data_IF_520547130395
#
_entry.id   IF_520547130395
#
_cell.length_a   1.000
_cell.length_b   1.000
_cell.length_c   1.000
_cell.angle_alpha   90.00
_cell.angle_beta   90.00
_cell.angle_gamma   90.00
#
_symmetry.space_group_name_H-M   'P 1'
#
loop_
_entity.id
_entity.type
_entity.pdbx_description
1 polymer ?
#
# COMPACT_ATOMS: atom_id res chain seq x y z
N UNK A 1 -14.15 67.25 15.65
CA UNK A 1 -14.28 65.89 15.60
C UNK A 1 -13.34 65.10 14.69
N UNK A 2 -12.64 63.99 14.94
CA UNK A 2 -11.81 63.13 13.95
C UNK A 2 -12.86 62.05 13.84
N UNK A 3 -12.99 62.14 12.12
CA UNK A 3 -13.85 60.68 11.48
C UNK A 3 -12.65 59.65 11.45
N UNK A 4 -12.57 58.55 12.10
CA UNK A 4 -12.09 57.44 12.55
C UNK A 4 -13.01 56.46 11.07
N UNK A 5 -11.88 56.02 9.85
CA UNK A 5 -12.44 55.62 9.03
C UNK A 5 -11.86 54.31 9.76
N UNK A 6 -13.13 53.25 10.09
CA UNK A 6 -13.07 51.68 9.77
C UNK A 6 -13.19 51.19 8.67
N UNK A 7 -11.44 51.20 8.14
CA UNK A 7 -12.03 49.93 6.66
C UNK A 7 -12.03 48.79 7.30
N UNK A 8 -13.00 48.34 7.35
CA UNK A 8 -13.42 47.07 7.62
C UNK A 8 -12.95 46.32 6.12
N UNK A 9 -12.16 45.42 5.82
CA UNK A 9 -11.81 44.37 5.04
C UNK A 9 -12.51 43.37 4.80
N UNK A 10 -13.66 43.35 3.84
CA UNK A 10 -14.80 42.65 3.87
C UNK A 10 -14.29 41.18 2.45
N UNK A 11 -13.23 41.47 2.56
CA UNK A 11 -12.51 40.09 1.77
C UNK A 11 -12.30 38.98 2.65
N UNK A 12 -12.76 38.63 4.04
CA UNK A 12 -12.48 37.86 4.68
C UNK A 12 -13.61 36.57 5.11
N UNK A 13 -15.09 37.32 4.33
CA UNK A 13 -15.85 35.96 3.75
C UNK A 13 -16.41 35.96 2.36
N UNK A 14 -15.29 36.48 1.63
CA UNK A 14 -15.33 36.29 0.12
C UNK A 14 -15.38 34.69 -1.05
N UNK A 15 -14.56 34.01 0.01
CA UNK A 15 -14.53 32.87 -0.60
C UNK A 15 -13.73 31.64 0.56
N UNK A 16 -14.59 31.06 0.98
CA UNK A 16 -14.47 29.56 1.91
C UNK A 16 -13.44 29.04 1.32
N UNK A 17 -13.56 28.72 -0.33
CA UNK A 17 -12.50 27.92 -0.35
C UNK A 17 -10.92 27.84 -1.21
N UNK A 18 -11.20 29.40 -1.13
CA UNK A 18 -9.52 30.02 -1.16
C UNK A 18 -8.99 30.51 0.42
N UNK A 19 -9.41 30.15 1.26
CA UNK A 19 -9.12 30.83 2.39
C UNK A 19 -8.43 29.36 3.50
N UNK A 20 -9.16 28.15 2.76
CA UNK A 20 -8.67 26.93 3.66
C UNK A 20 -7.39 26.47 2.88
N UNK A 21 -6.97 26.96 2.04
CA UNK A 21 -5.63 26.57 1.60
C UNK A 21 -4.20 26.97 2.54
N UNK A 22 -4.37 26.15 3.48
CA UNK A 22 -2.90 26.19 4.20
C UNK A 22 -1.77 25.87 3.18
N UNK A 23 -1.14 27.42 2.90
CA UNK A 23 -0.27 27.08 1.56
C UNK A 23 1.34 27.03 2.73
N UNK A 24 1.85 26.29 2.21
CA UNK A 24 3.43 25.87 2.36
C UNK A 24 4.51 27.11 2.80
N UNK A 25 3.94 28.79 2.74
CA UNK A 25 3.99 29.79 3.48
C UNK A 25 3.75 29.71 4.91
N UNK A 26 2.36 29.36 5.33
CA UNK A 26 1.83 29.90 6.63
C UNK A 26 2.30 28.88 8.06
N UNK A 27 2.62 27.64 8.07
CA UNK A 27 3.50 26.80 8.53
C UNK A 27 5.11 26.84 9.08
N UNK A 28 5.79 26.74 9.54
CA UNK A 28 7.13 26.29 9.79
C UNK A 28 7.47 25.67 9.80
N UNK A 29 8.69 25.27 9.29
CA UNK A 29 9.33 24.04 9.15
C UNK A 29 9.23 23.13 10.12
N UNK A 30 9.10 23.79 11.65
CA UNK A 30 9.42 22.72 12.10
C UNK A 30 8.14 22.02 12.54
N UNK A 31 6.71 22.36 12.66
CA UNK A 31 5.29 22.35 12.33
C UNK A 31 4.63 21.50 11.49
N UNK A 32 5.69 21.67 10.65
CA UNK A 32 5.36 20.24 9.25
C UNK A 32 6.02 18.86 9.69
N UNK A 33 7.44 19.50 10.29
CA UNK A 33 8.09 18.16 10.19
C UNK A 33 7.37 17.68 11.74
N UNK A 34 6.43 18.16 12.44
CA UNK A 34 6.30 17.47 13.97
C UNK A 34 5.21 16.59 13.41
N UNK A 35 3.89 17.56 12.63
CA UNK A 35 2.79 16.57 12.04
C UNK A 35 3.04 15.59 11.52
N UNK A 36 4.12 15.41 10.44
CA UNK A 36 4.57 14.41 9.68
C UNK A 36 4.60 13.10 10.36
N UNK A 37 6.02 13.65 11.13
CA UNK A 37 6.39 12.36 12.49
C UNK A 37 5.21 12.02 12.73
N UNK A 38 4.42 12.69 13.43
CA UNK A 38 3.11 12.47 14.24
C UNK A 38 2.31 11.22 13.63
N UNK A 39 2.03 11.42 12.30
CA UNK A 39 1.52 10.87 11.57
C UNK A 39 1.91 9.44 10.96
N UNK A 40 3.06 9.56 10.93
CA UNK A 40 4.16 8.27 10.52
C UNK A 40 3.99 7.32 11.76
N UNK A 41 4.29 8.00 13.21
CA UNK A 41 4.53 7.34 14.07
C UNK A 41 2.66 6.56 14.55
N UNK A 42 1.63 6.95 14.10
CA UNK A 42 0.44 6.15 14.16
C UNK A 42 0.30 5.38 12.94
N UNK A 43 1.27 5.15 12.14
CA UNK A 43 1.01 4.87 10.68
C UNK A 43 1.17 3.84 10.97
N UNK A 44 2.85 3.39 11.30
CA UNK A 44 3.50 2.61 11.59
C UNK A 44 2.85 0.85 12.38
N UNK A 45 2.62 1.17 13.25
CA UNK A 45 1.45 0.26 13.86
C UNK A 45 0.47 -0.81 13.14
N UNK A 46 0.34 -0.10 11.97
CA UNK A 46 -0.83 -0.78 11.17
C UNK A 46 -0.59 -1.65 10.26
N UNK A 47 0.57 -1.43 9.88
CA UNK A 47 1.54 -2.06 8.69
C UNK A 47 1.75 -3.34 8.98
N UNK A 48 1.51 -4.52 8.27
CA UNK A 48 1.30 -5.80 8.85
C UNK A 48 1.83 -6.15 7.68
N UNK A 49 1.52 -6.51 6.29
CA UNK A 49 1.24 -7.19 5.45
C UNK A 49 2.24 -6.21 4.41
N UNK A 50 3.01 -5.62 4.81
CA UNK A 50 4.22 -4.77 3.26
C UNK A 50 5.55 -5.62 4.13
N UNK A 51 5.99 -5.93 5.30
CA UNK A 51 7.17 -6.46 6.18
C UNK A 51 7.75 -7.41 5.12
N UNK A 52 6.87 -8.29 4.18
CA UNK A 52 7.47 -9.46 3.48
C UNK A 52 7.57 -8.81 2.06
N UNK A 53 7.61 -7.67 1.58
CA UNK A 53 7.47 -7.39 0.05
C UNK A 53 8.50 -6.10 0.07
N UNK A 54 9.62 -6.66 -1.05
CA UNK A 54 10.24 -5.93 -1.63
C UNK A 54 9.83 -4.49 -2.14
N UNK A 55 10.40 -3.75 -1.42
CA UNK A 55 10.47 -1.84 -1.66
C UNK A 55 11.46 -1.73 -2.83
N UNK A 56 10.69 -0.92 -3.52
CA UNK A 56 11.16 -0.37 -5.41
C UNK A 56 10.87 0.67 -5.21
N UNK A 57 11.41 1.65 -5.30
CA UNK A 57 11.58 3.31 -5.86
C UNK A 57 10.80 3.95 -6.69
N UNK A 58 10.20 4.61 -6.63
CA UNK A 58 9.63 4.88 -8.21
C UNK A 58 10.34 5.95 -8.67
N UNK A 59 11.12 5.61 -9.87
CA UNK A 59 12.14 6.74 -10.56
C UNK A 59 11.11 8.13 -10.79
N UNK A 60 12.13 9.22 -10.35
CA UNK A 60 11.21 10.64 -10.25
C UNK A 60 11.42 10.80 -11.99
N UNK A 61 10.04 10.80 -12.77
CA UNK A 61 9.95 11.28 -14.06
C UNK A 61 9.79 10.09 -14.54
N UNK A 62 9.76 9.05 -14.34
CA UNK A 62 9.61 7.94 -15.11
C UNK A 62 8.25 7.64 -15.58
N UNK A 63 7.13 7.97 -15.65
CA UNK A 63 6.19 7.99 -16.08
C UNK A 63 4.77 6.94 -14.53
N UNK A 64 3.94 6.69 -15.01
CA UNK A 64 2.54 6.20 -14.59
C UNK A 64 3.12 4.47 -14.17
N UNK A 65 3.41 4.11 -14.98
CA UNK A 65 3.49 2.81 -15.31
C UNK A 65 5.25 2.03 -14.80
N UNK A 66 4.98 1.05 -14.54
CA UNK A 66 6.16 0.04 -14.05
C UNK A 66 6.46 -1.27 -14.57
N UNK A 67 7.33 -1.49 -15.42
CA UNK A 67 7.68 -2.92 -15.98
C UNK A 67 8.57 -3.99 -15.31
N UNK A 68 8.52 -5.14 -14.83
CA UNK A 68 9.03 -5.85 -14.20
C UNK A 68 9.65 -6.78 -15.32
N UNK A 69 10.57 -6.95 -15.47
CA UNK A 69 10.78 -8.77 -16.42
C UNK A 69 11.31 -9.52 -15.64
N UNK A 70 11.08 -10.86 -16.11
CA UNK A 70 10.51 -12.59 -15.69
C UNK A 70 11.09 -13.18 -16.45
N UNK A 71 12.71 -13.88 -15.82
CA UNK A 71 12.70 -14.94 -17.19
C UNK A 71 12.61 -15.93 -16.70
N UNK A 72 11.97 -16.57 -17.49
CA UNK A 72 11.01 -18.15 -17.10
C UNK A 72 12.79 -19.16 -16.80
N UNK A 73 12.40 -20.16 -16.20
CA UNK A 73 13.24 -21.04 -15.70
C UNK A 73 13.44 -22.11 -17.00
N UNK A 74 14.52 -22.16 -17.13
CA UNK A 74 15.12 -23.18 -18.49
C UNK A 74 14.68 -25.04 -18.47
N UNK A 75 14.19 -25.67 -19.27
CA UNK A 75 13.71 -26.76 -19.08
C UNK A 75 15.34 -27.82 -18.73
N UNK A 76 14.71 -28.67 -17.50
CA UNK A 76 15.78 -29.16 -17.17
C UNK A 76 16.66 -29.91 -18.07
N UNK A 77 17.75 -30.43 -18.07
CA UNK A 77 18.68 -30.96 -19.35
C UNK A 77 18.51 -32.04 -18.71
N UNK A 78 17.50 -33.14 -18.47
CA UNK A 78 17.17 -34.77 -18.54
C UNK A 78 17.54 -36.01 -19.30
N UNK A 79 18.16 -35.35 -20.42
CA UNK A 79 18.52 -36.26 -21.56
C UNK A 79 20.27 -36.01 -21.61
N UNK A 80 21.13 -37.14 -21.60
CA UNK A 80 22.27 -37.48 -21.54
C UNK A 80 22.96 -37.50 -23.16
N UNK A 81 23.94 -36.90 -22.88
CA UNK A 81 24.31 -36.14 -24.61
C UNK A 81 25.28 -37.64 -24.90
N UNK A 82 24.97 -37.58 -26.54
CA UNK A 82 25.59 -38.79 -26.99
C UNK A 82 27.17 -37.63 -27.72
N UNK A 83 28.26 -38.52 -27.52
CA UNK A 83 29.13 -38.38 -28.07
C UNK A 83 29.66 -37.76 -29.08
N UNK A 84 30.05 -36.62 -29.18
CA UNK A 84 30.64 -35.87 -31.32
C UNK A 84 29.16 -35.31 -31.81
N UNK A 85 27.41 -35.14 -30.75
CA UNK A 85 26.72 -35.02 -31.63
C UNK A 85 26.94 -33.73 -30.61
N UNK A 86 26.47 -32.01 -31.03
CA UNK A 86 26.30 -31.14 -29.94
C UNK A 86 24.70 -31.00 -30.03
N UNK A 87 24.30 -31.15 -28.92
CA UNK A 87 22.79 -30.83 -28.58
C UNK A 87 22.33 -29.06 -28.90
N UNK A 88 20.74 -29.09 -29.10
CA UNK A 88 20.22 -28.43 -29.54
C UNK A 88 20.16 -27.52 -28.17
N UNK A 89 20.41 -26.04 -28.51
CA UNK A 89 20.44 -25.18 -27.52
C UNK A 89 19.04 -24.33 -27.10
N UNK A 90 18.47 -24.24 -25.22
CA UNK A 90 17.69 -23.56 -25.05
C UNK A 90 17.26 -22.23 -24.89
N UNK A 91 16.39 -21.85 -25.33
CA UNK A 91 15.90 -19.84 -25.45
C UNK A 91 15.65 -20.20 -24.16
N UNK A 92 16.17 -18.43 -23.95
CA UNK A 92 15.41 -17.73 -22.90
C UNK A 92 14.61 -17.19 -23.25
N UNK A 93 13.09 -17.38 -22.65
CA UNK A 93 12.01 -16.77 -22.69
C UNK A 93 11.95 -15.53 -21.02
N UNK A 94 11.41 -14.67 -21.96
CA UNK A 94 11.25 -13.17 -21.00
C UNK A 94 9.74 -12.81 -21.02
N UNK A 95 9.16 -12.73 -19.78
CA UNK A 95 7.96 -12.21 -19.71
C UNK A 95 7.48 -10.80 -19.04
N UNK A 96 6.62 -10.04 -19.48
CA UNK A 96 6.99 -8.60 -18.80
C UNK A 96 5.17 -8.51 -17.72
N UNK A 97 5.75 -7.99 -16.26
CA UNK A 97 4.95 -7.43 -15.36
C UNK A 97 4.57 -6.06 -15.53
N UNK A 98 3.60 -5.13 -16.15
CA UNK A 98 3.47 -3.96 -15.88
C UNK A 98 2.55 -4.40 -14.94
N UNK A 99 2.90 -3.04 -14.18
CA UNK A 99 1.84 -2.39 -12.84
C UNK A 99 1.93 -1.20 -13.03
N UNK A 100 0.50 -0.39 -12.67
CA UNK A 100 0.02 1.10 -12.80
C UNK A 100 0.17 1.88 -11.60
N UNK A 101 0.60 2.99 -11.10
CA UNK A 101 0.84 3.47 -10.32
C UNK A 101 -0.42 4.44 -9.55
N UNK A 102 -1.29 3.99 -8.24
CA UNK A 102 -2.19 4.36 -8.14
C UNK A 102 -1.59 5.47 -6.84
N UNK A 103 -2.00 6.36 -6.55
CA UNK A 103 -2.22 7.09 -5.31
C UNK A 103 -3.24 7.04 -4.53
N UNK A 104 -3.41 7.04 -3.16
CA UNK A 104 -4.57 7.17 -2.18
C UNK A 104 -4.25 8.29 -1.22
N UNK A 105 -5.15 8.68 -1.12
CA UNK A 105 -4.94 10.11 0.08
C UNK A 105 -6.76 10.42 0.72
N UNK A 106 -6.47 10.60 1.64
CA UNK A 106 -7.98 11.31 2.52
C UNK A 106 -7.37 12.85 2.93
N UNK A 107 -8.67 13.59 2.78
CA UNK A 107 -8.92 14.87 3.77
C UNK A 107 -9.86 15.32 4.06
N UNK A 108 -9.52 16.20 5.58
CA UNK A 108 -10.78 16.73 6.59
C UNK A 108 -10.28 17.79 6.82
N UNK A 109 -11.36 19.14 6.18
CA UNK A 109 -11.39 20.54 6.33
C UNK A 109 -11.71 20.79 8.37
N UNK A 110 -11.40 21.65 9.01
CA UNK A 110 -11.88 21.96 9.98
C UNK A 110 -11.92 23.70 10.04
N UNK A 111 -12.80 24.11 10.20
CA UNK A 111 -13.36 25.54 10.16
C UNK A 111 -12.21 25.96 11.32
N UNK A 112 -12.14 27.64 11.49
CA UNK A 112 -11.69 28.41 12.79
C UNK A 112 -12.26 28.73 13.07
N UNK A 113 -13.27 28.76 13.56
CA UNK A 113 -14.34 28.74 14.47
C UNK A 113 -14.47 27.14 15.39
N UNK A 114 -14.29 26.33 14.74
CA UNK A 114 -14.57 24.77 15.66
C UNK A 114 -12.94 24.81 16.54
N UNK A 115 -11.68 25.27 15.67
CA UNK A 115 -10.07 25.74 16.15
C UNK A 115 -10.48 25.84 17.23
N UNK A 116 -11.34 27.32 17.21
CA UNK A 116 -10.81 28.30 18.17
C UNK A 116 -11.68 27.92 19.48
N UNK A 117 -13.01 27.11 19.37
CA UNK A 117 -13.84 26.69 20.36
C UNK A 117 -13.87 25.57 20.47
N UNK A 118 -13.08 25.17 20.06
CA UNK A 118 -12.91 23.32 20.57
C UNK A 118 -12.03 23.18 22.44
N UNK A 119 -12.27 22.27 23.08
CA UNK A 119 -11.79 22.22 24.08
C UNK A 119 -10.21 21.75 23.85
N UNK A 120 -10.58 20.30 22.80
CA UNK A 120 -9.35 19.50 22.90
C UNK A 120 -8.52 20.37 21.50
N UNK A 121 -7.49 19.90 21.54
CA UNK A 121 -6.39 20.30 20.27
C UNK A 121 -7.05 18.90 19.35
N UNK A 122 -8.13 19.80 18.15
CA UNK A 122 -8.80 19.47 16.78
C UNK A 122 -7.53 18.82 16.00
N UNK A 123 -6.77 19.65 15.98
CA UNK A 123 -5.54 19.50 14.36
C UNK A 123 -4.94 17.89 15.21
N UNK A 124 -4.54 17.94 16.05
CA UNK A 124 -3.75 16.71 16.93
C UNK A 124 -4.94 15.77 16.59
N UNK A 125 -5.72 15.78 17.06
CA UNK A 125 -6.53 14.51 17.01
C UNK A 125 -6.51 13.94 15.42
N UNK A 126 -7.18 14.84 14.65
CA UNK A 126 -7.63 14.14 13.22
C UNK A 126 -5.95 13.80 12.45
N UNK A 127 -4.87 14.63 13.18
CA UNK A 127 -3.35 13.77 12.73
C UNK A 127 -3.18 12.54 13.34
N UNK A 128 -3.78 12.55 14.11
CA UNK A 128 -3.65 10.99 14.84
C UNK A 128 -4.40 9.90 14.25
N UNK A 129 -5.79 10.12 13.61
CA UNK A 129 -6.94 9.19 13.01
C UNK A 129 -6.36 9.52 11.64
N UNK A 130 -6.06 10.24 10.82
CA UNK A 130 -5.28 10.11 9.46
C UNK A 130 -4.25 9.22 9.22
N UNK A 131 -3.33 9.22 10.24
CA UNK A 131 -2.16 9.06 10.37
C UNK A 131 -2.67 6.77 10.41
N UNK A 132 -3.89 6.92 11.60
CA UNK A 132 -4.34 5.89 11.80
C UNK A 132 -5.20 4.83 10.07
N UNK A 133 -5.94 5.77 9.59
CA UNK A 133 -6.67 5.55 8.28
C UNK A 133 -5.65 5.15 7.19
N UNK A 134 -4.50 5.83 7.19
CA UNK A 134 -3.02 5.94 6.35
C UNK A 134 -2.92 4.37 6.39
N UNK A 135 -2.27 3.82 7.49
CA UNK A 135 -1.85 2.64 8.02
C UNK A 135 -2.72 1.52 7.70
N UNK A 136 -3.84 1.25 7.87
CA UNK A 136 -5.11 0.62 7.38
C UNK A 136 -5.19 0.73 6.11
N UNK A 137 -5.37 1.73 5.33
CA UNK A 137 -5.57 1.61 4.14
C UNK A 137 -3.73 1.07 3.30
N UNK A 138 -3.27 1.76 3.53
CA UNK A 138 -1.80 0.55 2.87
C UNK A 138 -1.76 -1.13 3.12
N UNK A 139 -1.84 -0.97 4.47
CA UNK A 139 -1.93 -2.71 4.70
C UNK A 139 -3.38 -3.49 4.01
N UNK A 140 -4.28 -2.49 3.98
CA UNK A 140 -5.87 -3.41 3.50
C UNK A 140 -5.73 -3.22 1.87
N UNK A 141 -4.78 -2.23 1.07
CA UNK A 141 -4.01 -2.69 -0.06
C UNK A 141 -3.59 -3.67 -0.76
N UNK A 142 -1.96 -3.65 0.08
CA UNK A 142 -1.16 -4.75 0.48
C UNK A 142 -1.51 -6.32 0.54
N UNK A 143 -2.26 -6.45 1.54
CA UNK A 143 -2.98 -7.56 1.70
C UNK A 143 -3.83 -8.18 0.32
N UNK A 144 -4.90 -6.90 -0.11
CA UNK A 144 -5.88 -7.63 -1.23
C UNK A 144 -5.23 -8.14 -2.54
N UNK A 145 -3.73 -7.47 -2.65
CA UNK A 145 -3.02 -7.55 -4.09
C UNK A 145 -2.08 -9.37 -3.46
N UNK A 146 -2.20 -9.46 -2.41
CA UNK A 146 -1.07 -10.58 -1.92
C UNK A 146 -2.41 -11.68 -2.26
N UNK A 147 -3.44 -11.40 -1.72
CA UNK A 147 -4.91 -12.69 -1.55
C UNK A 147 -5.37 -12.55 -3.32
N UNK A 148 -4.56 -12.00 -4.34
CA UNK A 148 -5.41 -11.99 -5.80
C UNK A 148 -3.98 -13.06 -6.70
N UNK A 149 -3.17 -12.93 -5.71
CA UNK A 149 -1.68 -13.40 -6.05
C UNK A 149 -2.48 -15.20 -6.98
N UNK A 150 -2.01 -15.73 -8.36
CA UNK A 150 -2.20 -16.92 -8.60
C UNK A 150 -1.29 -18.44 -8.05
N UNK A 151 -0.37 -17.63 -7.24
CA UNK A 151 0.50 -18.95 -6.72
C UNK A 151 -0.26 -19.32 -5.16
N UNK A 152 -1.54 -19.89 -4.54
CA UNK A 152 -1.74 -19.95 -3.68
C UNK A 152 -1.60 -21.64 -3.32
N UNK A 153 -1.06 -22.27 -2.41
CA UNK A 153 -0.87 -22.95 -1.72
C UNK A 153 -1.77 -23.48 -0.58
N UNK A 154 -3.33 -24.37 -0.72
CA UNK A 154 -4.18 -24.48 -0.48
C UNK A 154 -3.81 -25.69 0.89
N UNK A 155 -4.10 -25.95 2.36
CA UNK A 155 -4.39 -26.91 3.04
C UNK A 155 -4.93 -27.75 2.61
N UNK A 156 -4.26 -29.36 1.90
CA UNK A 156 -5.12 -30.36 1.55
C UNK A 156 -5.68 -30.35 2.57
N UNK A 157 -6.98 -31.25 1.92
CA UNK A 157 -8.34 -32.15 2.87
C UNK A 157 -7.56 -33.82 3.18
N UNK A 158 -7.88 -34.04 4.93
CA UNK A 158 -7.58 -35.29 4.98
C UNK A 158 -8.55 -35.91 5.07
N UNK A 159 -8.67 -37.27 4.31
CA UNK A 159 -9.06 -38.04 4.60
C UNK A 159 -9.35 -39.21 5.89
N UNK A 160 -10.51 -39.87 6.22
CA UNK A 160 -10.15 -40.34 7.40
C UNK A 160 -9.52 -42.08 7.40
N UNK A 161 -8.56 -42.21 6.13
CA UNK A 161 -7.83 -42.79 5.58
C UNK A 161 -6.48 -42.38 6.10
N UNK A 162 -6.24 -41.24 6.72
CA UNK A 162 -4.89 -40.69 6.04
C UNK A 162 -4.70 -40.18 4.73
N UNK A 163 -5.29 -40.26 3.69
CA UNK A 163 -5.05 -40.26 2.17
C UNK A 163 -5.34 -38.06 2.51
N UNK A 164 -4.70 -38.00 1.09
CA UNK A 164 -4.42 -35.86 0.99
C UNK A 164 -5.04 -35.74 0.05
N UNK A 165 -6.09 -35.27 0.02
CA UNK A 165 -6.74 -34.45 -1.83
C UNK A 165 -6.63 -33.08 -1.51
N UNK A 166 -6.01 -32.83 -2.58
CA UNK A 166 -5.68 -31.25 -2.97
C UNK A 166 -6.71 -30.20 -2.84
N UNK A 167 -6.75 -29.64 -2.49
CA UNK A 167 -7.76 -28.40 -2.74
C UNK A 167 -7.70 -27.26 -3.59
N UNK A 168 -7.97 -26.73 -4.25
CA UNK A 168 -7.82 -26.01 -5.50
C UNK A 168 -8.31 -24.75 -5.68
N UNK A 169 -9.20 -24.67 -4.93
CA UNK A 169 -10.14 -23.28 -4.75
C UNK A 169 -9.92 -22.60 -2.77
N UNK A 170 -10.35 -21.62 -2.60
CA UNK A 170 -10.42 -20.83 -1.18
C UNK A 170 -12.19 -21.29 -0.66
N UNK A 171 -12.56 -21.52 -1.71
CA UNK A 171 -14.37 -22.34 -1.17
C UNK A 171 -14.66 -23.43 -0.74
N UNK A 172 -13.56 -24.42 -1.54
CA UNK A 172 -13.47 -25.77 -1.07
C UNK A 172 -12.67 -25.74 0.43
N UNK A 173 -11.91 -25.31 1.51
CA UNK A 173 -11.38 -25.10 2.41
C UNK A 173 -12.77 -25.53 3.52
N UNK A 174 -12.22 -26.83 4.31
CA UNK A 174 -13.24 -27.19 4.86
C UNK A 174 -12.39 -27.59 6.79
N UNK A 175 -13.09 -27.63 7.56
CA UNK A 175 -12.55 -28.41 8.91
C UNK A 175 -11.82 -29.33 8.79
N UNK A 176 -12.13 -30.12 7.92
CA UNK A 176 -10.75 -31.25 7.60
C UNK A 176 -9.42 -30.99 6.94
N UNK A 177 -9.55 -29.56 6.50
CA UNK A 177 -8.53 -29.06 5.75
C UNK A 177 -7.19 -28.41 7.04
N UNK A 178 -5.84 -29.25 6.85
CA UNK A 178 -5.00 -29.25 7.79
C UNK A 178 -3.62 -28.91 7.05
N UNK A 179 -2.69 -27.62 7.35
CA UNK A 179 -1.36 -27.68 7.31
C UNK A 179 -0.48 -29.30 7.61
N UNK A 180 0.13 -29.49 6.73
CA UNK A 180 0.84 -31.14 7.07
C UNK A 180 2.41 -30.58 6.94
N UNK A 181 3.00 -30.79 7.77
CA UNK A 181 4.68 -30.81 7.49
C UNK A 181 5.56 -30.84 6.03
N UNK A 182 4.62 -31.98 5.25
CA UNK A 182 5.22 -32.56 4.01
C UNK A 182 4.60 -31.03 2.95
N UNK A 183 3.77 -30.33 3.06
CA UNK A 183 3.23 -29.39 2.42
C UNK A 183 4.45 -27.45 2.62
N UNK A 184 4.75 -27.79 3.74
CA UNK A 184 5.86 -26.90 4.27
C UNK A 184 7.25 -27.20 3.74
N UNK A 185 7.70 -28.41 3.70
CA UNK A 185 9.14 -28.88 3.19
C UNK A 185 9.30 -28.41 1.77
#
# INVERSE_FOLDING_TARGET
MKSYNLKMNLQLFADPSASLQNTTGTMTNEMKTFYEKRLIDQAEPRLVHDQFADYYPVPQNGGKTIEFRKYDALPKATTPLTEGVTPDGSGISVSYITKELAQYGDYTTVSDLLDLTAIDDVVLEITDRHGSNMGLTLDTVTRNEIQQGSQVIYAPKLGADGGQTAVLHRYDLTEGCKLTSELVA
#
